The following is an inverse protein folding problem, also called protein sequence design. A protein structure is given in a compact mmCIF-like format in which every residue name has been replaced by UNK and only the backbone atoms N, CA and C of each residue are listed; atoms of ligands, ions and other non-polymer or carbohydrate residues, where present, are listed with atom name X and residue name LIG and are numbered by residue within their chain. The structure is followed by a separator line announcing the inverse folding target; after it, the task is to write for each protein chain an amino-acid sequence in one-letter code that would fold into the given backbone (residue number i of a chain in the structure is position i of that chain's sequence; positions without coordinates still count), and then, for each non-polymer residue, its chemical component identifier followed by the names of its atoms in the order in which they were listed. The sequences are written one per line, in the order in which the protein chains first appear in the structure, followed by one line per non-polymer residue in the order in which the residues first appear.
data_IF_246676321013
#
_entry.id   IF_246676321013
#
_cell.length_a   1.000
_cell.length_b   1.000
_cell.length_c   1.000
_cell.angle_alpha   90.00
_cell.angle_beta   90.00
_cell.angle_gamma   90.00
#
_symmetry.space_group_name_H-M   'P 1'
#
loop_
_entity.id
_entity.type
_entity.pdbx_description
1 polymer ?
#
# COMPACT_ATOMS: atom_id res chain seq x y z
N UNK A 1 64.22 -10.73 -2.97
CA UNK A 1 63.00 -10.21 -2.48
C UNK A 1 62.44 -9.86 -3.98
N UNK A 2 60.96 -10.95 -3.71
CA UNK A 2 60.40 -11.58 -4.97
C UNK A 2 59.69 -10.30 -5.28
N UNK A 3 59.60 -9.33 -6.29
CA UNK A 3 58.15 -8.48 -6.95
C UNK A 3 57.27 -9.67 -7.29
N UNK A 4 56.01 -9.71 -6.78
CA UNK A 4 54.90 -10.90 -7.68
C UNK A 4 54.06 -9.72 -8.21
N UNK A 5 54.44 -9.80 -9.70
CA UNK A 5 53.40 -9.80 -10.73
C UNK A 5 51.97 -10.51 -11.17
N UNK A 6 50.85 -9.86 -10.19
CA UNK A 6 48.94 -10.44 -11.01
C UNK A 6 49.21 -10.55 -12.25
N UNK A 7 48.80 -11.82 -12.97
CA UNK A 7 48.18 -11.52 -14.55
C UNK A 7 46.59 -11.75 -14.46
N UNK A 8 46.12 -10.92 -14.37
CA UNK A 8 44.80 -11.12 -15.71
C UNK A 8 44.46 -9.27 -15.32
N UNK A 9 44.86 -8.38 -16.14
CA UNK A 9 43.70 -7.19 -16.63
C UNK A 9 43.76 -7.56 -17.95
N UNK A 10 42.55 -8.54 -18.30
CA UNK A 10 41.80 -8.74 -19.55
C UNK A 10 41.31 -7.04 -19.77
N UNK A 11 41.77 -7.04 -21.48
CA UNK A 11 41.09 -5.12 -21.68
C UNK A 11 39.39 -5.14 -21.77
N UNK A 12 39.19 -4.71 -21.80
CA UNK A 12 37.43 -3.92 -22.63
C UNK A 12 36.53 -4.76 -21.50
N UNK A 13 36.72 -4.19 -19.97
CA UNK A 13 35.21 -3.74 -19.23
C UNK A 13 34.90 -2.32 -19.64
N UNK A 14 34.28 -1.76 -20.86
CA UNK A 14 33.73 -0.72 -21.31
C UNK A 14 32.59 -0.80 -20.65
N UNK A 15 32.56 -0.54 -19.08
CA UNK A 15 31.58 -0.25 -18.50
C UNK A 15 30.70 1.09 -19.30
N UNK A 16 29.72 0.69 -19.91
CA UNK A 16 28.78 1.98 -20.52
C UNK A 16 27.75 2.55 -19.48
N UNK A 17 28.64 3.44 -18.90
CA UNK A 17 27.37 4.41 -17.92
C UNK A 17 26.15 4.76 -19.42
N UNK A 18 25.18 4.01 -19.34
CA UNK A 18 23.87 4.40 -19.91
C UNK A 18 23.46 5.41 -19.16
N UNK A 19 23.66 6.90 -20.42
CA UNK A 19 22.96 8.00 -19.78
C UNK A 19 21.70 7.69 -19.53
N UNK A 20 21.31 7.70 -18.30
CA UNK A 20 19.96 7.32 -17.88
C UNK A 20 18.77 8.39 -18.27
N UNK A 21 18.97 8.60 -19.81
CA UNK A 21 17.59 9.62 -20.19
C UNK A 21 16.50 9.58 -18.93
N UNK A 22 16.55 11.17 -18.26
CA UNK A 22 15.37 11.27 -17.41
C UNK A 22 14.34 11.24 -18.56
N UNK A 23 13.94 9.94 -17.66
CA UNK A 23 11.98 9.71 -18.02
C UNK A 23 11.61 10.66 -17.50
N UNK A 24 10.59 11.95 -18.32
CA UNK A 24 9.89 12.58 -17.91
C UNK A 24 9.37 12.21 -16.48
N UNK A 25 8.73 12.67 -15.47
CA UNK A 25 7.56 12.58 -14.53
C UNK A 25 6.59 12.10 -14.96
N UNK A 26 5.95 11.06 -14.86
CA UNK A 26 4.61 10.55 -14.90
C UNK A 26 3.78 11.49 -15.02
N UNK A 27 2.57 11.96 -15.48
CA UNK A 27 1.62 13.30 -15.54
C UNK A 27 1.07 12.30 -14.16
N UNK A 28 0.48 13.40 -13.33
CA UNK A 28 -0.05 13.27 -12.25
C UNK A 28 -1.41 12.16 -11.65
N UNK A 29 -2.17 12.42 -13.44
CA UNK A 29 -3.00 11.31 -12.92
C UNK A 29 -2.47 10.05 -13.76
N UNK A 30 -1.64 9.90 -14.27
CA UNK A 30 -0.82 8.63 -14.23
C UNK A 30 -0.39 7.62 -13.48
N UNK A 31 0.31 8.54 -12.18
CA UNK A 31 1.00 8.37 -11.07
C UNK A 31 -0.57 7.90 -10.11
N UNK A 32 -1.40 8.82 -9.97
CA UNK A 32 -3.07 8.69 -9.24
C UNK A 32 -3.45 7.51 -9.63
N UNK A 33 -3.57 7.19 -11.32
CA UNK A 33 -3.72 5.66 -11.28
C UNK A 33 -2.98 4.58 -10.82
N UNK A 34 -2.27 4.67 -11.22
CA UNK A 34 -0.88 3.66 -10.81
C UNK A 34 -1.75 3.29 -9.08
N UNK A 35 -1.06 4.36 -8.39
CA UNK A 35 -1.65 4.27 -7.12
C UNK A 35 -3.12 3.44 -6.59
N UNK A 36 -3.82 4.56 -7.22
CA UNK A 36 -5.18 3.82 -7.27
C UNK A 36 -5.40 2.26 -7.70
N UNK A 37 -4.72 2.09 -9.10
CA UNK A 37 -4.91 0.47 -9.07
C UNK A 37 -4.07 -0.30 -7.75
N UNK A 38 -3.03 -0.30 -7.34
CA UNK A 38 -2.33 -0.43 -6.11
C UNK A 38 -3.38 -1.06 -5.27
N UNK A 39 -4.22 0.45 -4.93
CA UNK A 39 -4.82 0.01 -3.62
C UNK A 39 -6.12 -0.95 -3.57
N UNK A 40 -6.16 -0.52 -4.74
CA UNK A 40 -7.69 -1.91 -5.03
C UNK A 40 -7.36 -3.28 -4.95
N UNK A 41 -6.10 -3.77 -5.06
CA UNK A 41 -5.66 -4.73 -5.13
C UNK A 41 -5.14 -5.39 -3.89
N UNK A 42 -4.50 -4.63 -2.57
CA UNK A 42 -4.42 -4.50 -1.56
C UNK A 42 -5.57 -4.09 -0.92
N UNK A 43 -6.22 -4.01 -1.32
CA UNK A 43 -8.25 -3.82 -0.39
C UNK A 43 -8.61 -5.15 -0.51
N UNK A 44 -8.90 -5.81 -1.43
CA UNK A 44 -9.06 -7.15 -1.54
C UNK A 44 -8.01 -8.18 -0.52
N UNK A 45 -6.98 -8.01 -0.03
CA UNK A 45 -6.46 -8.92 0.96
C UNK A 45 -6.21 -8.32 2.15
N UNK A 46 -6.65 -6.61 2.35
CA UNK A 46 -7.17 -6.09 3.29
C UNK A 46 -8.49 -6.49 4.29
N UNK A 47 -9.26 -6.74 3.63
CA UNK A 47 -11.05 -7.40 3.39
C UNK A 47 -10.65 -8.58 3.98
N UNK A 48 -9.68 -9.99 3.26
CA UNK A 48 -9.46 -11.27 3.69
C UNK A 48 -8.78 -11.06 4.83
N UNK A 49 -7.86 -10.14 5.79
CA UNK A 49 -7.08 -10.23 6.87
C UNK A 49 -8.73 -9.32 7.87
N UNK A 50 -9.54 -8.70 7.60
CA UNK A 50 -10.17 -8.03 8.64
C UNK A 50 -11.28 -9.31 8.53
N UNK A 51 -11.68 -10.23 7.89
CA UNK A 51 -12.40 -11.56 7.45
C UNK A 51 -12.02 -12.29 8.99
N UNK A 52 -10.67 -12.77 9.07
CA UNK A 52 -9.69 -13.52 9.59
C UNK A 52 -9.98 -13.09 10.78
N UNK A 53 -9.65 -11.67 11.30
CA UNK A 53 -9.76 -11.40 12.83
C UNK A 53 -11.03 -11.12 13.15
N UNK A 54 -12.72 -11.35 12.28
CA UNK A 54 -13.93 -11.53 12.77
C UNK A 54 -14.07 -12.73 13.01
N UNK A 55 -13.37 -13.69 12.50
CA UNK A 55 -13.68 -15.12 12.79
C UNK A 55 -12.66 -15.81 14.27
N UNK A 56 -11.69 -14.44 14.62
CA UNK A 56 -10.73 -14.47 15.70
C UNK A 56 -9.94 -15.76 15.49
N UNK A 57 -9.22 -15.13 14.60
CA UNK A 57 -8.06 -16.07 13.95
C UNK A 57 -7.27 -15.89 14.84
N UNK A 58 -5.92 -16.66 14.88
CA UNK A 58 -4.61 -16.48 15.93
C UNK A 58 -3.84 -15.29 15.55
N UNK A 59 -3.04 -14.53 16.46
CA UNK A 59 -2.35 -13.08 16.41
C UNK A 59 -1.69 -13.69 15.27
N UNK A 60 -0.89 -14.93 15.54
CA UNK A 60 0.28 -15.05 15.11
C UNK A 60 -0.14 -15.86 13.64
N UNK A 61 -1.33 -15.80 12.85
CA UNK A 61 -1.20 -16.42 11.81
C UNK A 61 -2.23 -15.11 10.85
N UNK A 62 -2.94 -13.77 11.74
CA UNK A 62 -3.20 -12.48 11.21
C UNK A 62 -1.69 -11.62 10.90
N UNK A 63 -1.29 -10.97 12.04
CA UNK A 63 -0.02 -10.41 12.08
C UNK A 63 0.90 -9.88 11.23
N UNK A 64 1.28 -11.45 10.48
CA UNK A 64 2.43 -11.51 9.12
C UNK A 64 1.68 -10.77 7.94
N UNK A 65 0.18 -11.01 7.91
CA UNK A 65 -0.23 -10.34 6.52
C UNK A 65 -0.64 -8.85 6.73
N UNK A 66 -1.36 -8.63 8.07
CA UNK A 66 -1.77 -6.95 7.98
C UNK A 66 -1.19 -5.97 8.83
N UNK A 67 0.80 -6.67 9.18
CA UNK A 67 1.98 -5.46 9.46
C UNK A 67 1.88 -5.00 7.84
N UNK A 68 2.29 -5.72 7.07
CA UNK A 68 2.86 -5.22 5.38
C UNK A 68 1.59 -4.44 4.97
N UNK A 69 0.30 -4.40 4.75
CA UNK A 69 -0.63 -4.41 4.62
C UNK A 69 -0.94 -2.13 4.96
N UNK A 70 -0.70 -2.66 6.48
CA UNK A 70 -0.27 -1.48 7.25
C UNK A 70 0.34 -0.39 6.80
N UNK A 71 2.00 -0.90 6.92
CA UNK A 71 2.63 0.08 6.22
C UNK A 71 2.64 0.31 4.81
N UNK A 72 2.03 -0.57 3.71
CA UNK A 72 2.23 -0.67 2.60
C UNK A 72 0.87 1.14 2.67
N UNK A 73 -0.03 0.96 3.12
CA UNK A 73 -1.19 2.14 2.77
C UNK A 73 -0.58 3.51 3.29
N UNK A 74 0.26 3.23 4.56
CA UNK A 74 0.78 4.73 4.85
C UNK A 74 1.84 4.77 3.59
N UNK A 75 2.58 3.89 3.30
CA UNK A 75 3.52 3.87 2.11
C UNK A 75 3.08 4.64 0.74
N UNK A 76 1.82 4.32 0.84
CA UNK A 76 0.97 4.77 -0.98
C UNK A 76 0.70 6.53 -0.51
N UNK A 77 0.29 6.69 0.63
CA UNK A 77 0.16 8.26 1.06
C UNK A 77 1.19 8.70 0.52
N UNK A 78 2.24 8.80 1.06
CA UNK A 78 3.58 9.70 0.89
C UNK A 78 4.16 9.13 -0.84
N UNK A 79 3.44 8.42 -1.69
CA UNK A 79 3.76 8.57 -2.85
C UNK A 79 3.12 8.95 -3.63
N UNK A 80 1.69 9.72 -3.15
CA UNK A 80 0.51 10.82 -3.48
C UNK A 80 1.76 11.79 -3.95
N UNK A 81 1.27 12.87 -5.05
CA UNK A 81 2.22 14.01 -5.51
C UNK A 81 1.69 15.15 -4.38
N UNK A 82 2.53 15.88 -3.78
CA UNK A 82 2.19 16.91 -2.94
C UNK A 82 1.08 18.04 -3.24
N UNK A 83 0.76 18.19 -4.55
CA UNK A 83 -0.04 18.58 -5.20
C UNK A 83 -0.58 18.64 -6.53
N UNK A 84 -1.85 18.71 -6.38
CA UNK A 84 -1.81 18.73 -8.51
C UNK A 84 -2.84 20.61 -8.67
N UNK A 85 -2.77 20.79 -9.95
CA UNK A 85 -2.96 21.77 -10.18
C UNK A 85 -4.62 21.78 -11.02
N UNK A 86 -4.43 20.22 -11.63
CA UNK A 86 -6.19 20.35 -12.03
C UNK A 86 -7.11 20.11 -10.75
N UNK A 87 -8.13 20.72 -10.40
CA UNK A 87 -8.79 20.48 -9.25
C UNK A 87 -9.60 18.83 -9.25
N UNK A 88 -9.80 18.28 -10.54
CA UNK A 88 -10.25 17.09 -10.17
C UNK A 88 -9.72 16.40 -9.73
N UNK A 89 -7.67 16.52 -10.39
CA UNK A 89 -6.96 15.64 -9.88
C UNK A 89 -6.65 15.75 -8.26
N UNK A 90 -6.72 17.12 -7.64
CA UNK A 90 -6.71 17.31 -6.35
C UNK A 90 -7.77 16.92 -5.37
N UNK A 91 -8.57 16.86 -6.03
CA UNK A 91 -9.96 16.07 -5.04
C UNK A 91 -9.41 14.43 -5.05
N UNK A 92 -9.16 14.03 -6.37
CA UNK A 92 -8.92 12.46 -6.25
C UNK A 92 -7.98 12.48 -5.69
N UNK A 93 -6.47 12.92 -5.23
CA UNK A 93 -5.48 12.71 -4.64
C UNK A 93 -5.80 13.18 -3.12
N UNK A 94 -6.85 13.80 -2.48
CA UNK A 94 -6.94 14.25 -1.34
C UNK A 94 -8.36 12.88 -0.82
N UNK A 95 -8.77 12.68 -1.63
CA UNK A 95 -9.56 11.30 -1.58
C UNK A 95 -9.00 10.24 -1.31
N UNK A 96 -8.12 9.88 -2.10
CA UNK A 96 -7.11 8.71 -1.81
C UNK A 96 -6.21 8.80 -0.54
N UNK A 97 -5.80 9.81 0.11
CA UNK A 97 -5.44 10.34 0.83
C UNK A 97 -5.70 9.84 2.26
N UNK A 98 -7.12 9.93 2.42
CA UNK A 98 -8.08 9.90 3.57
C UNK A 98 -8.69 8.24 3.21
N UNK A 99 -8.75 7.52 2.28
CA UNK A 99 -8.95 6.20 2.18
C UNK A 99 -7.69 5.46 2.52
N UNK A 100 -6.95 5.66 2.45
CA UNK A 100 -5.52 4.86 2.71
C UNK A 100 -4.85 4.86 4.38
N UNK A 101 -5.40 6.30 4.74
CA UNK A 101 -5.09 6.50 6.34
C UNK A 101 -6.28 5.80 6.75
N UNK A 102 -7.31 5.86 6.58
CA UNK A 102 -8.24 5.18 6.92
C UNK A 102 -8.10 3.76 7.15
N UNK A 103 -7.68 2.90 6.21
CA UNK A 103 -7.61 1.13 5.59
C UNK A 103 -6.45 1.22 6.92
N UNK A 104 -5.37 1.85 6.60
CA UNK A 104 -4.32 1.50 7.78
C UNK A 104 -5.11 1.35 8.88
N UNK A 105 -5.20 2.40 9.69
CA UNK A 105 -5.78 2.46 10.98
C UNK A 105 -6.67 1.44 11.41
N UNK A 106 -7.61 1.13 10.40
CA UNK A 106 -8.50 -0.11 11.12
C UNK A 106 -8.00 -1.23 10.54
N UNK A 107 -7.05 -1.35 9.97
CA UNK A 107 -5.92 -2.56 10.37
C UNK A 107 -5.20 -2.76 11.52
N UNK A 108 -4.35 -1.66 11.81
CA UNK A 108 -3.83 -1.53 13.06
C UNK A 108 -4.96 -1.71 14.07
N UNK A 109 -6.06 -1.03 14.27
CA UNK A 109 -6.69 -0.89 15.15
C UNK A 109 -7.54 -2.71 15.34
N UNK A 110 -7.68 -3.52 14.18
CA UNK A 110 -7.95 -4.49 14.19
C UNK A 110 -6.87 -5.85 14.98
N UNK A 111 -5.38 -5.35 14.31
CA UNK A 111 -4.33 -5.90 15.52
C UNK A 111 -4.58 -5.71 16.91
N UNK A 112 -4.66 -4.50 17.05
CA UNK A 112 -4.52 -4.63 18.79
C UNK A 112 -5.65 -5.00 19.40
N UNK A 113 -7.02 -4.90 18.73
CA UNK A 113 -8.54 -5.93 19.51
C UNK A 113 -7.68 -7.21 19.61
N UNK A 114 -6.75 -8.08 18.94
CA UNK A 114 -6.89 -9.46 18.27
C UNK A 114 -5.26 -9.85 19.43
N UNK A 115 -4.96 -8.44 20.17
CA UNK A 115 -4.08 -8.88 21.50
C UNK A 115 -4.46 -8.88 22.94
N UNK A 116 -5.98 -8.69 22.42
CA UNK A 116 -6.56 -8.58 23.81
C UNK A 116 -8.06 -9.41 24.18
N UNK A 117 -7.88 -10.53 22.91
CA UNK A 117 -8.70 -11.85 22.52
C UNK A 117 -8.57 -12.64 23.75
N UNK A 118 -10.12 -13.05 24.44
CA UNK A 118 -10.16 -13.87 25.36
C UNK A 118 -10.16 -12.99 26.56
N UNK A 119 -9.88 -11.83 26.86
CA UNK A 119 -10.17 -11.11 27.89
C UNK A 119 -11.07 -10.50 28.33
N UNK A 120 -12.11 -9.84 27.61
CA UNK A 120 -13.59 -9.27 27.37
C UNK A 120 -14.24 -9.73 26.58
N UNK A 121 -15.60 -10.49 26.93
CA UNK A 121 -16.78 -10.72 26.03
C UNK A 121 -17.13 -9.75 25.22
N UNK A 122 -16.66 -8.53 25.95
CA UNK A 122 -17.29 -7.31 25.23
C UNK A 122 -16.80 -7.01 23.82
N UNK A 123 -14.75 -6.93 24.09
CA UNK A 123 -14.20 -6.62 23.22
C UNK A 123 -14.21 -7.83 22.22
N UNK A 124 -14.51 -8.99 22.17
CA UNK A 124 -15.06 -10.59 21.59
C UNK A 124 -16.02 -10.30 20.49
N UNK A 125 -17.17 -9.18 21.17
CA UNK A 125 -18.61 -9.31 19.94
C UNK A 125 -18.02 -7.91 19.18
N UNK A 126 -17.19 -6.83 19.53
CA UNK A 126 -16.95 -5.68 18.53
C UNK A 126 -15.76 -6.30 17.86
N UNK A 127 -15.17 -6.99 17.99
CA UNK A 127 -14.11 -8.32 17.11
C UNK A 127 -15.06 -8.44 15.57
N UNK A 128 -16.31 -9.74 16.21
CA UNK A 128 -17.13 -10.19 15.25
C UNK A 128 -17.54 -8.85 14.66
N UNK A 129 -17.29 -7.13 15.02
CA UNK A 129 -18.88 -6.46 14.17
C UNK A 129 -17.68 -5.92 12.66
N UNK A 130 -16.17 -6.28 12.54
CA UNK A 130 -15.35 -6.37 11.91
C UNK A 130 -15.91 -7.07 10.41
N UNK A 131 -16.99 -6.12 9.52
CA UNK A 131 -17.62 -6.70 8.13
C UNK A 131 -16.99 -6.16 6.75
N UNK A 132 -15.31 -5.96 7.44
CA UNK A 132 -14.44 -5.27 5.87
C UNK A 132 -14.61 -3.54 6.39
N UNK A 133 -13.64 -2.97 4.66
CA UNK A 133 -13.29 -1.70 4.82
C UNK A 133 -14.44 -0.87 5.03
N UNK A 134 -16.04 -1.48 4.15
CA UNK A 134 -16.58 -0.45 4.39
C UNK A 134 -16.77 0.60 2.96
N UNK A 135 -17.49 1.79 3.24
CA UNK A 135 -17.69 2.76 2.57
C UNK A 135 -16.62 3.09 1.37
N UNK A 136 -15.58 3.55 2.69
CA UNK A 136 -14.01 3.95 2.14
C UNK A 136 -13.76 3.00 0.94
N UNK A 137 -13.83 1.60 0.63
CA UNK A 137 -13.56 0.25 -0.54
C UNK A 137 -14.24 1.08 -1.50
N UNK A 138 -15.28 1.32 -1.32
CA UNK A 138 -16.35 1.12 -2.08
C UNK A 138 -16.24 2.66 -3.13
N UNK A 139 -15.98 3.62 -2.45
CA UNK A 139 -15.41 4.96 -2.85
C UNK A 139 -13.89 4.51 -3.72
N UNK A 140 -12.87 3.88 -3.06
CA UNK A 140 -11.65 3.62 -3.92
C UNK A 140 -11.53 2.58 -5.36
N UNK A 141 -13.02 2.12 -5.14
CA UNK A 141 -13.21 1.62 -6.84
C UNK A 141 -13.80 2.53 -7.82
N UNK A 142 -14.73 3.51 -7.22
CA UNK A 142 -15.23 4.85 -7.84
C UNK A 142 -13.77 5.90 -8.42
N UNK A 143 -13.05 5.66 -7.72
CA UNK A 143 -12.01 6.58 -7.64
C UNK A 143 -11.39 5.82 -8.67
N UNK A 144 -10.87 4.77 -9.00
CA UNK A 144 -10.41 3.84 -9.53
C UNK A 144 -10.81 4.02 -11.09
N UNK A 145 -12.22 3.99 -11.43
CA UNK A 145 -12.76 3.63 -12.53
C UNK A 145 -12.98 5.24 -12.58
N UNK A 146 -12.90 6.55 -11.91
CA UNK A 146 -13.15 8.02 -12.43
C UNK A 146 -12.03 7.95 -13.18
N UNK A 147 -10.42 7.85 -12.48
CA UNK A 147 -9.00 7.59 -12.86
C UNK A 147 -8.91 6.83 -14.53
N UNK A 148 -9.19 5.85 -14.76
CA UNK A 148 -9.13 5.41 -15.49
C UNK A 148 -10.05 5.89 -16.95
N UNK A 149 -10.90 6.52 -16.59
CA UNK A 149 -11.67 6.62 -17.78
C UNK A 149 -13.08 6.14 -18.31
N UNK A 150 -13.50 6.35 -19.04
CA UNK A 150 -14.44 5.87 -20.46
C UNK A 150 -13.19 4.89 -21.03
N UNK A 151 -13.51 3.80 -20.91
CA UNK A 151 -12.31 3.15 -21.82
C UNK A 151 -13.25 2.90 -23.23
#
# INVERSE_FOLDING_TARGET
MVRRSWPWRSADDRVQLVDRETRPAPAPGALLLRIAAEAVLLQDEAEAVLAAVAHHDHLGVVAPRAGPLVSRFFGLREELPGRCDDPRLERLRTVLDTIFYHHAMQLATALEFLTFDGRSEQLHRQISEFTGLGAPAVLLEDVYRELRGPG
#
